data_IF_432837261672
#
_entry.id   IF_432837261672
#
_cell.length_a   1.000
_cell.length_b   1.000
_cell.length_c   1.000
_cell.angle_alpha   90.00
_cell.angle_beta   90.00
_cell.angle_gamma   90.00
#
_symmetry.space_group_name_H-M   'P 1'
#
loop_
_entity.id
_entity.type
_entity.pdbx_description
1 polymer ?
#
# COMPACT_ATOMS: atom_id res chain seq x y z
N UNK A 1 1.69 2.09 -12.60
CA UNK A 1 0.60 2.31 -13.33
C UNK A 1 0.57 0.74 -14.40
N UNK A 2 -0.88 0.81 -14.49
CA UNK A 2 -1.59 -0.90 -15.92
C UNK A 2 -0.17 -0.58 -16.88
N UNK A 3 0.11 -2.02 -17.26
CA UNK A 3 0.88 -1.51 -18.69
C UNK A 3 0.42 -1.23 -19.67
N UNK A 4 0.70 -0.36 -20.96
CA UNK A 4 0.09 -0.20 -21.99
C UNK A 4 -0.61 -0.63 -22.88
N UNK A 5 0.07 -2.22 -23.35
CA UNK A 5 0.16 -3.08 -24.25
C UNK A 5 0.58 -4.25 -23.84
N UNK A 6 0.83 -5.34 -24.62
CA UNK A 6 1.18 -6.74 -24.21
C UNK A 6 2.42 -6.71 -24.45
N UNK A 7 3.14 -5.67 -25.15
CA UNK A 7 4.76 -5.51 -25.86
C UNK A 7 5.41 -4.66 -24.27
N UNK A 8 4.87 -3.84 -24.30
CA UNK A 8 5.61 -3.17 -22.10
C UNK A 8 5.49 -4.06 -21.68
N UNK A 9 4.37 -4.63 -21.10
CA UNK A 9 4.19 -6.18 -20.51
C UNK A 9 5.24 -7.54 -20.69
N UNK A 10 5.50 -7.83 -21.47
CA UNK A 10 6.51 -8.28 -22.11
C UNK A 10 8.12 -7.87 -21.76
N UNK A 11 8.33 -6.65 -21.84
CA UNK A 11 9.24 -6.37 -21.83
C UNK A 11 9.97 -5.86 -20.82
N UNK A 12 9.14 -5.76 -19.67
CA UNK A 12 9.07 -5.25 -18.50
C UNK A 12 9.35 -6.84 -17.90
N UNK A 13 8.44 -7.82 -18.14
CA UNK A 13 8.90 -9.56 -17.63
C UNK A 13 10.51 -9.69 -18.08
N UNK A 14 10.48 -9.24 -19.30
CA UNK A 14 12.22 -9.42 -19.55
C UNK A 14 13.34 -8.83 -18.92
N UNK A 15 13.32 -7.69 -18.56
CA UNK A 15 13.86 -6.95 -17.52
C UNK A 15 13.92 -7.39 -16.24
N UNK A 16 12.18 -7.98 -15.62
CA UNK A 16 12.30 -8.14 -14.19
C UNK A 16 13.60 -9.53 -14.23
N UNK A 17 13.30 -10.24 -14.99
CA UNK A 17 13.94 -11.57 -15.29
C UNK A 17 16.25 -11.40 -15.21
N UNK A 18 16.31 -10.03 -15.40
CA UNK A 18 17.07 -9.82 -15.54
C UNK A 18 17.77 -9.03 -14.47
N UNK A 19 16.77 -8.57 -13.33
CA UNK A 19 17.18 -8.19 -12.14
C UNK A 19 16.54 -7.06 -11.90
N UNK A 20 15.88 -6.19 -12.85
CA UNK A 20 15.47 -4.70 -12.80
C UNK A 20 14.27 -4.81 -12.63
N UNK A 21 13.91 -4.86 -11.38
CA UNK A 21 12.89 -4.59 -10.48
C UNK A 21 11.42 -3.86 -11.18
N UNK A 22 10.52 -3.99 -11.51
CA UNK A 22 8.77 -3.48 -11.83
C UNK A 22 8.58 -2.12 -11.15
N UNK A 23 9.18 -2.86 -9.53
CA UNK A 23 8.65 -0.81 -8.53
C UNK A 23 9.88 0.28 -8.40
N UNK A 24 11.34 -0.43 -9.18
CA UNK A 24 12.13 0.08 -9.57
C UNK A 24 12.54 1.30 -10.76
N UNK A 25 11.46 0.68 -11.64
CA UNK A 25 11.22 1.67 -12.98
C UNK A 25 9.84 2.83 -12.90
N UNK A 26 10.63 3.94 -12.73
CA UNK A 26 10.30 5.54 -13.15
C UNK A 26 9.04 5.50 -13.84
N UNK A 27 9.69 4.90 -14.97
CA UNK A 27 8.89 4.38 -16.34
C UNK A 27 7.62 3.92 -16.35
N UNK A 28 7.45 3.20 -14.99
CA UNK A 28 5.86 2.10 -14.68
C UNK A 28 5.15 3.31 -13.48
N UNK A 29 5.51 4.26 -13.15
CA UNK A 29 4.89 5.58 -12.12
C UNK A 29 3.63 6.00 -13.07
N UNK A 30 3.18 6.43 -11.86
CA UNK A 30 2.04 6.92 -12.39
C UNK A 30 1.90 8.19 -11.15
N UNK A 31 1.20 9.67 -11.20
CA UNK A 31 1.04 10.51 -10.17
C UNK A 31 -0.04 10.01 -9.35
N UNK A 32 0.38 10.13 -7.88
CA UNK A 32 -0.32 9.68 -7.29
C UNK A 32 -1.84 9.87 -7.01
N UNK A 33 -2.06 10.98 -7.58
CA UNK A 33 -3.51 11.57 -7.62
C UNK A 33 -4.18 10.83 -8.83
N UNK A 34 -3.80 10.29 -9.43
CA UNK A 34 -4.56 9.55 -10.66
C UNK A 34 -4.37 8.20 -10.14
N UNK A 35 -4.13 7.79 -9.02
CA UNK A 35 -4.27 6.37 -8.26
C UNK A 35 -5.27 6.36 -6.99
N UNK A 36 -6.08 7.71 -6.67
CA UNK A 36 -6.62 7.85 -5.67
C UNK A 36 -7.55 6.79 -5.59
N UNK A 37 -8.76 7.14 -6.20
CA UNK A 37 -9.79 5.76 -6.01
C UNK A 37 -9.45 4.28 -6.29
N UNK A 38 -8.26 4.06 -7.49
CA UNK A 38 -7.82 2.51 -6.86
C UNK A 38 -7.50 2.14 -5.04
N UNK A 39 -6.83 3.28 -4.51
CA UNK A 39 -5.80 3.26 -3.57
C UNK A 39 -7.12 2.89 -2.28
N UNK A 40 -8.18 3.83 -2.79
CA UNK A 40 -9.69 3.78 -1.84
C UNK A 40 -10.21 2.73 -1.97
N UNK A 41 -10.64 2.16 -3.05
CA UNK A 41 -11.49 1.14 -3.12
C UNK A 41 -10.45 -0.22 -2.81
N UNK A 42 -8.91 -0.45 -2.85
CA UNK A 42 -8.78 -1.55 -2.28
C UNK A 42 -8.38 -1.75 -0.75
N UNK A 43 -8.60 -0.24 -0.09
CA UNK A 43 -8.27 -0.35 1.23
C UNK A 43 -9.26 -1.07 2.38
N UNK A 44 -8.94 -2.05 3.10
CA UNK A 44 -9.94 -2.06 4.03
C UNK A 44 -10.01 -1.98 5.70
N UNK A 45 -11.03 -1.65 6.29
CA UNK A 45 -11.31 -0.85 7.16
C UNK A 45 -10.21 -0.98 8.28
N UNK A 46 -9.28 -0.23 9.15
CA UNK A 46 -8.28 -0.42 10.31
C UNK A 46 -8.91 -1.59 11.31
N UNK A 47 -10.59 -1.79 11.50
CA UNK A 47 -10.91 -2.25 12.74
C UNK A 47 -10.89 -3.99 12.35
N UNK A 48 -10.83 -3.95 11.37
CA UNK A 48 -10.64 -5.64 10.88
C UNK A 48 -9.23 -5.84 11.30
N UNK A 49 -8.19 -5.07 10.49
CA UNK A 49 -7.25 -5.16 10.93
C UNK A 49 -6.67 -5.50 12.74
N UNK A 50 -6.87 -4.39 13.75
CA UNK A 50 -7.10 -4.80 14.56
C UNK A 50 -7.91 -6.05 15.32
N UNK A 51 -9.29 -6.18 14.85
CA UNK A 51 -9.95 -7.54 15.07
C UNK A 51 -8.87 -8.60 14.86
N UNK A 52 -8.39 -9.00 13.54
CA UNK A 52 -7.03 -9.88 13.43
C UNK A 52 -6.01 -10.12 13.84
N UNK A 53 -5.32 -8.74 14.66
CA UNK A 53 -4.03 -8.89 15.45
C UNK A 53 -4.40 -8.19 16.74
N UNK A 54 -5.28 -8.62 17.94
CA UNK A 54 -5.66 -8.12 18.97
C UNK A 54 -4.19 -7.77 19.67
N UNK A 55 -3.02 -8.30 20.10
CA UNK A 55 -1.99 -8.08 20.73
C UNK A 55 -1.37 -6.86 19.66
N UNK A 56 -1.36 -6.71 18.94
CA UNK A 56 -1.04 -5.40 17.97
C UNK A 56 -1.45 -4.63 18.35
N UNK A 57 -2.82 -4.55 18.55
CA UNK A 57 -3.70 -3.20 18.16
C UNK A 57 -3.46 -1.91 18.89
N UNK A 58 -2.59 -1.95 20.39
CA UNK A 58 -1.64 -0.80 20.60
C UNK A 58 -0.87 -0.21 19.63
N UNK A 59 -0.04 -1.06 19.08
CA UNK A 59 0.61 -0.67 17.96
C UNK A 59 0.28 0.04 16.68
N UNK A 60 -0.48 -0.53 16.40
CA UNK A 60 -1.64 0.06 15.22
C UNK A 60 -2.00 1.61 16.01
N UNK A 61 -2.70 1.70 16.89
CA UNK A 61 -2.87 3.31 17.41
C UNK A 61 -2.19 4.06 17.44
N UNK A 62 -0.72 3.78 18.47
CA UNK A 62 0.77 4.45 18.83
C UNK A 62 1.09 5.21 17.08
N UNK A 63 1.15 4.18 15.83
CA UNK A 63 1.25 4.72 14.67
C UNK A 63 0.40 5.60 14.06
N UNK A 64 -0.58 5.76 14.48
CA UNK A 64 -1.96 6.68 14.06
C UNK A 64 -1.93 7.83 15.06
N UNK A 65 -1.35 8.06 15.86
CA UNK A 65 -1.56 9.35 17.11
C UNK A 65 -0.91 10.70 16.20
N UNK A 66 -0.48 10.77 15.25
CA UNK A 66 0.05 11.76 14.93
C UNK A 66 -0.92 12.24 13.44
N UNK A 67 -2.15 11.14 13.08
CA UNK A 67 -2.85 11.40 12.18
C UNK A 67 -3.99 11.72 12.94
N UNK A 68 -4.82 13.11 11.69
CA UNK A 68 -6.27 13.35 12.11
C UNK A 68 -7.28 12.91 12.70
N UNK A 69 -7.30 13.13 14.21
CA UNK A 69 -8.22 12.28 15.05
C UNK A 69 -9.19 11.75 14.62
N UNK A 70 -10.43 12.28 13.44
CA UNK A 70 -11.31 11.70 13.04
C UNK A 70 -11.08 11.45 11.36
N UNK A 71 -9.70 10.91 11.08
CA UNK A 71 -9.79 10.53 9.58
C UNK A 71 -10.61 9.05 9.51
N UNK A 72 -10.94 8.84 8.62
CA UNK A 72 -11.71 7.20 8.13
C UNK A 72 -10.22 6.82 7.58
N UNK A 73 -9.67 5.84 8.81
CA UNK A 73 -8.63 4.70 7.88
C UNK A 73 -8.64 3.36 7.87
N UNK A 74 -8.17 3.37 6.97
CA UNK A 74 -7.89 1.94 5.96
C UNK A 74 -6.56 1.52 5.94
N UNK A 75 -6.64 0.52 5.65
CA UNK A 75 -5.29 -0.61 5.42
C UNK A 75 -5.09 -0.85 4.24
N UNK A 76 -3.74 -1.02 3.30
CA UNK A 76 -3.70 -1.65 2.84
C UNK A 76 -2.18 -2.55 2.51
N UNK A 77 -1.99 -3.92 2.04
CA UNK A 77 -0.99 -4.64 2.55
C UNK A 77 0.05 -4.76 1.67
N UNK A 78 1.48 -3.75 2.01
CA UNK A 78 2.65 -3.97 1.18
C UNK A 78 3.59 -4.60 1.12
N UNK A 79 4.09 -5.58 -0.02
CA UNK A 79 4.68 -6.28 -0.31
C UNK A 79 6.36 -5.58 -0.08
N UNK A 80 7.07 -5.68 0.87
CA UNK A 80 8.71 -5.75 0.99
C UNK A 80 9.27 -6.79 0.10
N UNK A 81 10.60 -6.65 0.56
CA UNK A 81 11.58 -7.72 -0.21
C UNK A 81 11.80 -9.04 0.88
N UNK A 82 11.70 -8.03 1.74
CA UNK A 82 12.16 -9.78 3.31
C UNK A 82 11.15 -9.34 3.93
N UNK A 83 10.14 -8.24 4.26
CA UNK A 83 9.17 -8.12 5.24
C UNK A 83 7.73 -7.91 4.65
N UNK A 84 6.89 -7.98 5.22
CA UNK A 84 5.44 -7.65 4.71
C UNK A 84 5.07 -6.22 5.81
N UNK A 85 4.91 -5.28 5.33
CA UNK A 85 4.32 -3.89 5.67
C UNK A 85 3.12 -3.57 5.80
N UNK A 86 2.25 -3.12 6.66
CA UNK A 86 0.97 -2.40 5.77
C UNK A 86 1.31 -1.19 6.22
N UNK A 87 0.31 -1.09 5.16
CA UNK A 87 0.42 0.96 4.99
C UNK A 87 -1.35 1.35 5.68
N UNK A 88 -1.01 2.34 6.63
CA UNK A 88 -2.36 3.04 6.84
C UNK A 88 -2.44 4.57 6.00
N UNK A 89 -3.88 4.15 5.97
CA UNK A 89 -4.37 5.47 4.55
C UNK A 89 -5.59 6.15 5.44
N UNK A 90 -5.90 7.74 4.72
CA UNK A 90 -7.03 8.06 4.97
C UNK A 90 -8.01 7.47 3.95
N UNK A 91 -9.09 7.04 3.99
CA UNK A 91 -9.74 6.55 2.79
C UNK A 91 -10.85 7.72 2.61
N UNK A 92 -10.35 8.42 2.50
CA UNK A 92 -11.45 9.91 2.30
C UNK A 92 -10.20 10.78 0.77
N UNK A 93 -8.90 10.64 1.07
CA UNK A 93 -7.54 11.34 0.53
C UNK A 93 -7.14 10.65 0.28
N UNK A 94 -7.20 9.16 0.29
CA UNK A 94 -5.65 8.27 0.00
C UNK A 94 -4.64 8.89 0.76
N UNK A 95 -4.13 9.51 1.54
CA UNK A 95 -2.91 10.07 1.84
C UNK A 95 -2.52 8.96 2.91
N UNK A 96 -0.78 8.89 3.41
CA UNK A 96 -0.33 7.62 3.85
C UNK A 96 -0.65 8.34 5.14
N UNK A 97 -0.99 7.76 6.12
CA UNK A 97 -0.83 8.44 7.59
C UNK A 97 0.26 7.05 8.35
N UNK A 98 0.32 6.26 7.87
CA UNK A 98 1.58 5.67 8.86
C UNK A 98 1.90 4.09 8.00
N UNK A 99 3.04 3.42 8.57
CA UNK A 99 3.79 2.49 8.22
C UNK A 99 3.85 1.40 9.66
N UNK A 100 3.32 -0.53 9.35
CA UNK A 100 3.31 -0.85 10.36
C UNK A 100 3.75 -1.84 10.20
N UNK A 101 5.01 -2.50 10.43
CA UNK A 101 5.54 -3.92 10.22
C UNK A 101 4.45 -5.03 10.51
N UNK A 102 3.86 -5.33 9.94
CA UNK A 102 2.44 -6.36 10.05
C UNK A 102 2.43 -6.94 9.14
N UNK A 103 2.25 -8.12 8.77
CA UNK A 103 1.51 -8.93 7.92
C UNK A 103 0.49 -8.77 7.80
N UNK A 104 -0.48 -8.76 7.10
CA UNK A 104 -2.02 -8.82 7.08
C UNK A 104 -2.34 -9.71 5.56
N UNK A 105 -1.30 -10.62 5.06
CA UNK A 105 -1.89 -11.72 4.53
C UNK A 105 -2.62 -12.74 5.31
#
# INVERSE_FOLDING_TARGET
>A
REFKDSKESFDATMAALQGLQLGARPDLWQDYEKAKDKITATAKPVSELKKRFPGRASEIDNALKSSPANAPVGYIPLVGRNTFWTVLINTNTAEVLAFVPLDPF
#
